data_IF_125331347175
#
_entry.id   IF_125331347175
#
_cell.length_a   1.000
_cell.length_b   1.000
_cell.length_c   1.000
_cell.angle_alpha   90.00
_cell.angle_beta   90.00
_cell.angle_gamma   90.00
#
_symmetry.space_group_name_H-M   'P 1'
#
loop_
_entity.id
_entity.type
_entity.pdbx_description
1 polymer ?
#
# COMPACT_ATOMS: atom_id res chain seq x y z
N UNK A 1 -11.65 33.38 38.04
CA UNK A 1 -11.64 31.99 37.97
C UNK A 1 -12.26 31.74 36.76
N UNK A 2 -11.74 31.47 35.44
CA UNK A 2 -12.34 30.24 34.35
C UNK A 2 -11.80 29.49 34.51
N UNK A 3 -12.60 27.69 34.43
CA UNK A 3 -11.50 27.05 33.80
C UNK A 3 -13.28 26.09 33.41
N UNK A 4 -13.09 25.84 32.12
CA UNK A 4 -11.92 24.66 30.85
C UNK A 4 -11.80 24.67 29.75
N UNK A 5 -11.47 24.49 28.56
CA UNK A 5 -11.84 24.37 27.49
C UNK A 5 -12.65 23.33 27.24
N UNK A 6 -12.98 23.29 26.18
CA UNK A 6 -14.29 22.17 25.57
C UNK A 6 -13.61 21.97 24.15
N UNK A 7 -12.20 22.44 24.07
CA UNK A 7 -11.68 22.25 22.42
C UNK A 7 -10.81 21.00 22.88
N UNK A 8 -10.81 19.58 22.76
CA UNK A 8 -9.97 18.41 22.28
C UNK A 8 -10.74 17.58 21.01
N UNK A 9 -11.82 17.47 20.94
CA UNK A 9 -12.20 16.50 20.54
C UNK A 9 -12.82 16.35 18.88
N UNK A 10 -13.29 17.40 18.09
CA UNK A 10 -13.39 18.30 16.87
C UNK A 10 -12.21 18.65 16.19
N UNK A 11 -11.13 18.66 16.60
CA UNK A 11 -9.60 19.26 15.99
C UNK A 11 -9.30 17.70 15.44
N UNK A 12 -9.29 16.61 16.25
CA UNK A 12 -8.51 15.51 15.89
C UNK A 12 -9.72 14.37 14.68
N UNK A 13 -10.68 15.24 14.98
CA UNK A 13 -11.93 14.71 14.13
C UNK A 13 -12.03 15.41 12.66
N UNK A 14 -11.68 16.77 12.24
CA UNK A 14 -11.47 17.27 11.15
C UNK A 14 -9.84 16.83 10.12
N UNK A 15 -8.87 16.17 11.19
CA UNK A 15 -7.86 15.70 10.31
C UNK A 15 -7.74 14.36 9.65
N UNK A 16 -8.94 13.19 10.48
CA UNK A 16 -9.53 12.36 10.06
C UNK A 16 -9.77 12.00 8.59
N UNK A 17 -10.48 13.02 7.55
CA UNK A 17 -10.72 13.09 6.59
C UNK A 17 -9.51 13.26 5.47
N UNK A 18 -8.45 13.48 5.72
CA UNK A 18 -7.10 13.24 4.74
C UNK A 18 -6.55 12.14 4.25
N UNK A 19 -6.72 11.38 4.69
CA UNK A 19 -5.61 9.82 4.47
C UNK A 19 -6.56 8.98 4.52
N UNK A 20 -6.35 8.71 2.43
CA UNK A 20 -6.71 7.73 2.17
C UNK A 20 -8.31 7.16 2.39
N UNK A 21 -9.10 7.37 3.39
CA UNK A 21 -10.26 6.87 3.66
C UNK A 21 -11.24 7.82 3.34
N UNK A 22 -11.77 8.56 2.52
CA UNK A 22 -12.44 9.55 1.74
C UNK A 22 -14.27 8.74 2.43
N UNK A 23 -14.66 9.36 3.43
CA UNK A 23 -15.70 9.46 3.56
C UNK A 23 -16.54 10.62 2.77
N UNK A 24 -16.57 9.44 1.83
CA UNK A 24 -17.66 9.99 0.69
C UNK A 24 -19.05 10.46 1.17
N UNK A 25 -19.75 11.87 0.91
CA UNK A 25 -21.07 12.39 1.60
C UNK A 25 -22.07 11.42 1.14
N UNK A 26 -21.78 10.25 0.91
CA UNK A 26 -23.50 9.18 0.54
C UNK A 26 -22.90 8.52 2.27
N UNK A 27 -24.09 9.03 3.69
CA UNK A 27 -23.98 8.79 4.49
C UNK A 27 -24.53 6.69 4.68
N UNK A 28 -24.40 6.01 3.96
CA UNK A 28 -24.95 5.03 3.76
C UNK A 28 -23.89 3.74 3.66
N UNK A 29 -22.85 4.40 2.97
CA UNK A 29 -22.13 3.11 2.10
C UNK A 29 -21.08 2.66 2.68
N UNK A 30 -20.04 3.78 3.62
CA UNK A 30 -18.83 3.64 4.14
C UNK A 30 -18.39 3.18 5.88
N UNK A 31 -18.20 2.99 6.25
CA UNK A 31 -18.22 2.44 7.30
C UNK A 31 -16.67 2.27 7.59
N UNK A 32 -15.93 3.03 8.67
CA UNK A 32 -14.40 2.88 9.22
C UNK A 32 -14.47 2.73 10.83
N UNK A 33 -13.38 1.78 11.22
CA UNK A 33 -12.54 1.67 12.15
C UNK A 33 -10.68 2.50 12.22
N UNK A 34 -10.62 2.98 12.72
CA UNK A 34 -8.91 3.40 12.85
C UNK A 34 -8.64 2.95 13.96
N UNK A 35 -7.13 2.54 14.16
CA UNK A 35 -6.58 2.33 15.44
C UNK A 35 -5.18 2.79 14.92
N UNK A 36 -5.04 3.57 16.62
CA UNK A 36 -3.37 3.70 16.50
C UNK A 36 -2.32 2.89 17.06
N UNK A 37 -2.06 0.89 16.99
CA UNK A 37 -1.33 0.54 17.19
C UNK A 37 0.02 0.81 17.79
N UNK A 38 0.19 -0.23 18.44
CA UNK A 38 1.32 0.01 19.47
C UNK A 38 2.20 -1.28 19.74
N UNK A 39 2.55 -1.54 18.94
CA UNK A 39 3.32 -3.35 18.78
C UNK A 39 2.49 -4.20 18.80
N UNK A 40 2.13 -5.18 19.35
CA UNK A 40 0.91 -6.48 19.55
C UNK A 40 -0.18 -5.64 19.84
N UNK A 41 -0.20 -4.63 20.38
CA UNK A 41 -1.16 -3.54 20.84
C UNK A 41 -2.62 -3.11 19.92
N UNK A 42 -3.72 -3.22 19.57
CA UNK A 42 -4.24 -2.44 18.10
C UNK A 42 -4.50 -1.31 18.73
N UNK A 43 -4.77 -1.27 20.31
CA UNK A 43 -5.69 -0.07 21.06
C UNK A 43 -7.26 -0.25 21.33
N UNK A 44 -7.54 1.64 21.62
CA UNK A 44 -8.79 1.77 21.46
C UNK A 44 -9.24 2.25 19.53
N UNK A 45 -9.37 1.52 19.39
CA UNK A 45 -10.28 2.08 17.95
C UNK A 45 -11.25 2.84 17.92
N UNK A 46 -11.24 3.77 17.17
CA UNK A 46 -12.01 4.93 17.02
C UNK A 46 -13.19 4.52 15.66
N UNK A 47 -14.41 4.84 15.64
CA UNK A 47 -14.72 5.00 14.73
C UNK A 47 -15.20 5.80 13.79
N UNK A 48 -14.91 6.09 12.59
CA UNK A 48 -15.23 6.57 11.84
C UNK A 48 -16.19 7.11 11.12
N UNK A 49 -17.26 7.62 10.09
CA UNK A 49 -18.06 8.31 9.60
C UNK A 49 -19.37 7.68 9.92
N UNK A 50 -20.03 8.66 10.49
CA UNK A 50 -21.44 8.68 11.19
C UNK A 50 -22.02 7.89 10.63
N UNK A 51 -22.60 6.65 10.42
CA UNK A 51 -23.89 6.06 10.01
C UNK A 51 -24.62 6.16 11.19
N UNK A 52 -25.82 5.99 10.77
CA UNK A 52 -27.05 5.78 11.93
C UNK A 52 -26.68 4.45 12.16
N UNK A 53 -26.61 3.49 11.72
CA UNK A 53 -26.23 1.95 12.48
C UNK A 53 -24.78 1.45 11.74
N UNK A 54 -23.66 1.25 12.31
CA UNK A 54 -22.57 1.16 11.39
C UNK A 54 -22.83 -0.44 11.31
N UNK A 55 -21.90 -1.25 9.77
CA UNK A 55 -22.43 -2.45 10.27
C UNK A 55 -21.81 -3.85 10.97
N UNK A 56 -22.22 -4.92 11.18
CA UNK A 56 -21.40 -5.63 12.22
C UNK A 56 -19.95 -6.31 12.27
N UNK A 57 -19.33 -6.13 10.67
CA UNK A 57 -18.11 -6.40 10.29
C UNK A 57 -17.41 -5.50 10.93
N UNK A 58 -17.47 -3.86 10.89
CA UNK A 58 -16.70 -2.70 11.89
C UNK A 58 -16.69 -2.48 12.94
N UNK A 59 -17.61 -2.98 13.75
CA UNK A 59 -17.91 -3.29 15.11
C UNK A 59 -17.27 -4.85 15.96
N UNK A 60 -16.71 -5.60 15.02
CA UNK A 60 -16.40 -6.83 15.35
C UNK A 60 -14.50 -7.04 15.93
N UNK A 61 -14.53 -6.01 17.11
CA UNK A 61 -13.39 -6.45 17.84
C UNK A 61 -12.24 -7.53 17.47
N UNK A 62 -13.10 -8.99 18.06
CA UNK A 62 -12.48 -9.89 17.20
C UNK A 62 -11.87 -10.58 15.99
N UNK A 63 -12.39 -9.79 14.90
CA UNK A 63 -11.79 -10.01 13.78
C UNK A 63 -10.80 -8.99 13.70
N UNK A 64 -10.90 -7.98 14.03
CA UNK A 64 -10.14 -6.71 13.81
C UNK A 64 -8.71 -7.31 14.36
N UNK A 65 -8.79 -7.70 15.23
CA UNK A 65 -7.08 -7.78 16.33
C UNK A 65 -7.32 -9.57 15.47
N UNK A 66 -8.23 -10.06 15.11
CA UNK A 66 -7.28 -11.38 13.89
C UNK A 66 -6.75 -10.98 12.70
N UNK A 67 -7.25 -9.62 12.08
CA UNK A 67 -6.95 -8.86 11.21
C UNK A 67 -5.50 -8.86 11.53
N UNK A 68 -5.31 -7.61 12.42
CA UNK A 68 -3.87 -7.10 13.17
C UNK A 68 -2.96 -8.42 13.49
N UNK A 69 -3.36 -9.44 13.86
CA UNK A 69 -2.35 -10.00 14.60
C UNK A 69 -1.75 -10.88 12.73
N UNK A 70 -2.32 -11.09 11.80
CA UNK A 70 -2.13 -11.53 10.20
C UNK A 70 -1.16 -10.62 9.53
N UNK A 71 -1.42 -9.36 9.75
CA UNK A 71 -0.62 -8.52 9.04
C UNK A 71 0.73 -8.28 10.03
N UNK A 72 0.92 -8.67 11.23
CA UNK A 72 1.84 -8.34 12.12
C UNK A 72 2.60 -9.85 11.56
N UNK A 73 2.10 -11.10 11.22
CA UNK A 73 2.94 -12.54 11.04
C UNK A 73 3.91 -12.00 9.26
N UNK A 74 3.25 -11.20 8.92
CA UNK A 74 3.41 -10.87 7.41
C UNK A 74 4.53 -9.87 6.90
N UNK A 75 4.02 -8.74 8.38
CA UNK A 75 5.40 -7.34 7.88
C UNK A 75 6.05 -7.71 8.95
N UNK A 76 7.35 -7.32 8.93
CA UNK A 76 8.17 -7.88 9.64
C UNK A 76 8.33 -6.98 10.95
N UNK A 77 8.64 -7.00 12.34
CA UNK A 77 9.04 -6.20 13.35
C UNK A 77 9.72 -4.91 13.12
N UNK A 78 11.26 -5.46 12.07
CA UNK A 78 11.80 -4.17 11.90
C UNK A 78 10.89 -2.40 11.02
N UNK A 79 9.78 -2.67 10.31
CA UNK A 79 9.62 -2.09 9.23
C UNK A 79 8.04 -1.77 10.27
N UNK A 80 6.95 -2.71 10.81
CA UNK A 80 5.96 -2.48 12.07
C UNK A 80 5.55 -1.81 12.71
N UNK A 81 6.62 -0.50 13.07
CA UNK A 81 6.87 0.86 13.83
C UNK A 81 6.59 1.96 13.06
N UNK A 82 6.51 1.69 11.65
CA UNK A 82 6.19 2.75 10.77
C UNK A 82 4.72 2.64 10.03
N UNK A 83 4.01 1.77 10.65
CA UNK A 83 2.78 2.04 10.67
C UNK A 83 1.94 2.47 11.92
N UNK A 84 1.62 3.88 11.50
CA UNK A 84 1.20 4.66 12.82
C UNK A 84 -0.45 4.64 13.27
N UNK A 85 -1.20 4.27 12.00
CA UNK A 85 -2.57 4.11 11.52
C UNK A 85 -2.62 2.93 10.84
N UNK A 86 -3.65 2.03 11.82
CA UNK A 86 -4.23 0.72 11.05
C UNK A 86 -6.22 1.35 10.75
N UNK A 87 -6.13 1.07 9.62
CA UNK A 87 -7.65 1.32 8.97
C UNK A 87 -8.27 0.27 8.71
N UNK A 88 -9.92 -0.08 8.88
CA UNK A 88 -10.94 -0.82 9.21
C UNK A 88 -11.84 -0.65 8.07
N UNK A 89 -12.20 -0.32 6.70
CA UNK A 89 -13.06 0.04 6.56
C UNK A 89 -14.48 -1.09 5.64
N UNK A 90 -15.44 -0.92 5.63
CA UNK A 90 -16.06 -1.77 5.24
C UNK A 90 -16.97 -0.59 3.77
N UNK A 91 -16.19 -0.75 2.89
CA UNK A 91 -16.77 0.09 1.57
C UNK A 91 -16.78 -1.11 0.02
N UNK A 92 -18.23 -0.53 -0.22
CA UNK A 92 -18.99 -1.17 -1.21
C UNK A 92 -18.09 -0.73 -2.33
N UNK A 93 -17.71 0.99 -2.87
CA UNK A 93 -17.72 1.78 -4.12
C UNK A 93 -16.28 1.23 -4.21
N UNK A 94 -15.79 0.69 -3.81
CA UNK A 94 -14.47 0.50 -4.74
C UNK A 94 -14.15 -1.31 -4.30
N UNK A 95 -13.27 -1.32 -5.34
CA UNK A 95 -12.79 -2.91 -5.40
C UNK A 95 -11.27 -3.37 -4.48
N UNK A 96 -10.83 -2.15 -4.39
CA UNK A 96 -9.54 -1.98 -3.50
C UNK A 96 -9.67 -3.01 -2.27
N UNK A 97 -9.06 -3.84 -2.16
CA UNK A 97 -9.10 -4.55 -0.75
C UNK A 97 -7.79 -4.05 0.25
N UNK A 98 -6.98 -3.66 0.11
CA UNK A 98 -6.33 -3.08 0.99
C UNK A 98 -5.12 -1.74 0.29
N UNK A 99 -4.97 -1.23 1.21
CA UNK A 99 -3.59 0.30 0.54
C UNK A 99 -3.17 0.38 1.54
N UNK A 100 -2.00 1.44 1.41
CA UNK A 100 -1.18 1.81 2.40
C UNK A 100 -0.76 3.18 1.66
N UNK A 101 -0.45 4.28 2.30
CA UNK A 101 0.05 5.68 2.08
C UNK A 101 0.99 6.58 3.44
N UNK A 102 1.58 7.11 2.65
CA UNK A 102 2.69 7.94 3.46
C UNK A 102 1.46 8.87 4.56
N UNK A 103 2.05 8.97 5.78
CA UNK A 103 1.41 10.05 6.28
C UNK A 103 2.31 11.37 6.74
N UNK A 104 3.55 11.37 5.84
CA UNK A 104 4.32 12.57 5.61
C UNK A 104 5.20 12.26 4.37
N UNK A 105 6.04 13.53 4.03
CA UNK A 105 6.94 13.62 3.21
C UNK A 105 8.06 13.00 2.84
N UNK A 106 7.95 11.89 3.40
CA UNK A 106 9.59 11.27 3.76
C UNK A 106 9.38 10.30 3.56
N UNK A 107 8.09 9.01 3.75
CA UNK A 107 7.72 7.65 4.35
C UNK A 107 8.20 7.24 5.03
N UNK A 108 8.27 7.83 6.26
CA UNK A 108 8.76 7.61 7.51
C UNK A 108 7.61 6.75 8.26
N UNK A 109 6.24 7.86 8.08
CA UNK A 109 5.06 7.03 9.03
C UNK A 109 3.95 6.47 7.72
N UNK A 110 2.96 5.59 8.17
CA UNK A 110 2.27 4.99 7.45
C UNK A 110 1.17 5.10 7.87
N UNK A 111 -0.03 4.77 7.06
CA UNK A 111 -1.50 4.23 7.12
C UNK A 111 -1.23 3.24 6.51
N UNK A 112 -2.22 2.18 7.40
CA UNK A 112 -1.93 0.52 6.12
C UNK A 112 -4.02 0.26 6.63
N UNK A 113 -4.34 0.32 5.47
CA UNK A 113 -6.02 -0.29 5.52
C UNK A 113 -6.00 -1.62 4.96
N UNK A 114 -7.48 -1.83 5.26
CA UNK A 114 -7.97 -3.31 4.97
C UNK A 114 -9.50 -2.84 4.64
N UNK A 115 -10.01 -3.27 3.32
CA UNK A 115 -11.84 -3.40 3.48
C UNK A 115 -12.07 -4.87 3.56
N UNK A 116 -12.85 -4.52 4.55
CA UNK A 116 -13.87 -5.72 5.42
C UNK A 116 -15.55 -6.41 4.05
N UNK A 117 -15.16 -5.40 3.34
CA UNK A 117 -16.69 -5.49 2.37
C UNK A 117 -17.07 -6.82 1.79
N UNK A 118 -15.76 -7.43 1.36
CA UNK A 118 -15.71 -8.67 0.88
C UNK A 118 -14.82 -9.89 1.33
N UNK A 119 -14.44 -9.89 2.64
CA UNK A 119 -13.56 -10.28 3.12
C UNK A 119 -14.53 -11.51 4.12
N UNK A 120 -13.79 -12.63 3.98
CA UNK A 120 -13.82 -13.76 3.94
C UNK A 120 -13.18 -15.08 4.67
N UNK A 121 -12.52 -14.76 5.59
CA UNK A 121 -11.65 -15.60 6.49
C UNK A 121 -11.87 -16.64 6.24
N UNK A 122 -12.84 -17.58 5.88
CA UNK A 122 -13.22 -19.21 5.77
C UNK A 122 -13.19 -19.84 4.51
N UNK A 123 -13.40 -18.83 3.49
CA UNK A 123 -13.12 -19.09 2.12
C UNK A 123 -11.48 -19.01 2.16
N UNK A 124 -10.98 -20.09 1.18
CA UNK A 124 -9.51 -20.23 0.66
C UNK A 124 -8.89 -19.09 0.04
N UNK A 125 -10.21 -19.24 -1.25
CA UNK A 125 -9.27 -17.84 -2.01
C UNK A 125 -9.52 -16.72 -1.73
N UNK A 126 -10.24 -16.12 -0.99
CA UNK A 126 -10.24 -14.61 -0.45
C UNK A 126 -9.00 -14.57 0.89
N UNK A 127 -9.24 -15.82 1.43
CA UNK A 127 -7.86 -15.58 2.57
C UNK A 127 -6.68 -15.78 1.71
N UNK A 128 -5.90 -16.57 0.96
CA UNK A 128 -5.10 -16.03 0.43
C UNK A 128 -4.63 -15.24 -0.15
N UNK A 129 -5.72 -14.73 -1.53
CA UNK A 129 -5.78 -13.36 -1.63
C UNK A 129 -5.27 -12.15 -0.14
N UNK A 130 -5.90 -12.44 0.48
CA UNK A 130 -5.69 -11.06 1.65
C UNK A 130 -4.47 -11.50 2.18
N UNK A 131 -3.62 -12.40 2.32
CA UNK A 131 -2.40 -12.94 2.50
C UNK A 131 -1.52 -12.23 1.75
N UNK A 132 -1.82 -12.42 -0.09
CA UNK A 132 -1.11 -11.83 -0.67
C UNK A 132 -1.06 -10.26 -0.66
N UNK A 133 -2.37 -9.60 -0.87
CA UNK A 133 -2.43 -7.71 -0.64
C UNK A 133 -1.78 -7.95 0.59
N UNK A 134 -1.92 -8.42 1.65
CA UNK A 134 -0.66 -7.70 3.11
C UNK A 134 0.42 -7.72 2.62
N UNK A 135 0.86 -8.93 1.72
CA UNK A 135 2.25 -8.63 1.49
C UNK A 135 2.92 -7.90 0.34
N UNK A 136 1.97 -7.30 -0.46
CA UNK A 136 1.80 -6.11 -1.74
C UNK A 136 2.30 -4.51 -1.15
N UNK A 137 1.31 -4.58 -0.07
CA UNK A 137 1.06 -3.34 0.41
C UNK A 137 2.13 -3.34 1.87
N UNK A 138 2.94 -4.21 2.11
CA UNK A 138 4.68 -4.31 2.76
C UNK A 138 5.39 -3.96 1.72
N UNK A 139 4.96 -4.30 0.68
CA UNK A 139 6.37 -4.00 -0.42
C UNK A 139 6.56 -2.76 -0.58
N UNK A 140 5.14 -1.73 -0.86
CA UNK A 140 5.54 -0.13 -1.20
C UNK A 140 6.07 0.17 0.04
N UNK A 141 5.43 -0.03 1.97
CA UNK A 141 6.36 -0.05 2.93
C UNK A 141 8.01 0.09 2.82
N UNK A 142 8.14 -0.94 2.51
CA UNK A 142 9.74 -1.25 2.17
C UNK A 142 10.13 -0.70 0.98
N UNK A 143 9.69 -0.14 -0.04
CA UNK A 143 10.45 0.45 -1.13
C UNK A 143 10.00 2.25 -1.04
N UNK A 144 9.32 2.28 -0.45
CA UNK A 144 8.64 3.87 -0.57
C UNK A 144 8.92 4.33 0.56
N UNK A 145 9.71 4.41 1.40
CA UNK A 145 10.42 4.92 3.15
C UNK A 145 11.60 5.60 2.54
N UNK A 146 11.89 6.48 3.17
CA UNK A 146 13.24 7.54 3.30
C UNK A 146 14.36 7.39 3.02
N UNK A 147 14.21 5.57 2.91
CA UNK A 147 16.20 5.27 2.49
C UNK A 147 15.83 4.67 1.20
N UNK A 148 14.59 5.00 0.47
CA UNK A 148 14.47 4.54 -0.94
C UNK A 148 13.90 5.50 -1.67
N UNK A 149 13.02 6.08 -1.50
CA UNK A 149 12.60 7.42 -2.45
C UNK A 149 12.71 9.02 -1.68
N UNK A 150 12.59 9.98 -2.60
CA UNK A 150 12.28 11.00 -2.02
C UNK A 150 11.18 11.48 -2.54
N UNK A 151 10.37 12.16 -2.15
CA UNK A 151 9.23 12.67 -2.23
C UNK A 151 9.01 14.52 -2.70
N UNK A 152 8.39 14.93 -3.49
CA UNK A 152 8.21 16.38 -3.55
C UNK A 152 7.16 16.92 -2.48
N UNK A 153 7.17 17.37 -1.85
CA UNK A 153 6.57 18.22 -0.81
C UNK A 153 5.03 19.31 -1.65
N UNK A 154 5.33 19.80 -2.49
CA UNK A 154 4.60 20.72 -3.52
C UNK A 154 3.25 19.76 -4.36
N UNK A 155 3.82 18.20 -4.51
CA UNK A 155 3.37 17.60 -5.17
C UNK A 155 2.48 16.96 -4.74
N UNK A 156 2.97 16.94 -3.05
CA UNK A 156 2.17 15.84 -2.33
C UNK A 156 0.90 16.34 -1.60
N UNK A 157 1.15 17.95 -1.56
CA UNK A 157 0.39 19.12 -1.31
C UNK A 157 -0.83 19.15 -2.14
N UNK A 158 -0.82 18.96 -3.33
CA UNK A 158 -1.66 19.01 -4.61
C UNK A 158 -2.62 17.87 -4.60
N UNK A 159 -2.44 17.04 -4.09
CA UNK A 159 -3.18 15.81 -4.00
C UNK A 159 -4.38 16.07 -3.52
N UNK A 160 -4.09 17.33 -2.28
CA UNK A 160 -5.03 17.26 -1.41
C UNK A 160 -5.72 19.08 -1.96
N UNK A 161 -5.21 19.40 -2.91
CA UNK A 161 -6.06 20.88 -3.34
C UNK A 161 -7.05 20.24 -4.49
N UNK A 162 -8.03 20.34 -3.67
CA UNK A 162 -9.10 20.59 -5.12
C UNK A 162 -9.05 21.85 -5.84
N UNK A 163 -8.33 22.83 -5.44
CA UNK A 163 -8.34 24.36 -6.47
C UNK A 163 -7.02 24.32 -7.48
N UNK A 164 -6.61 23.05 -7.36
CA UNK A 164 -5.79 22.88 -8.30
C UNK A 164 -6.16 22.86 -9.52
N UNK A 165 -5.31 23.61 -10.95
CA UNK A 165 -5.89 23.39 -12.21
C UNK A 165 -4.94 21.66 -12.60
N UNK A 166 -5.31 21.20 -13.57
CA UNK A 166 -4.90 20.55 -14.64
C UNK A 166 -3.70 21.15 -15.06
N UNK A 167 -3.51 21.89 -15.68
CA UNK A 167 -2.49 22.84 -16.22
C UNK A 167 -1.07 22.96 -15.52
N UNK A 168 -1.45 23.65 -13.73
CA UNK A 168 -0.44 23.95 -12.68
C UNK A 168 -0.29 22.32 -12.45
N UNK A 169 -0.93 21.55 -11.77
CA UNK A 169 -0.33 20.22 -11.73
C UNK A 169 0.66 19.26 -12.74
N UNK A 170 0.46 19.53 -14.13
CA UNK A 170 1.27 18.53 -14.95
C UNK A 170 2.62 19.84 -15.02
N UNK A 171 2.41 21.11 -14.83
CA UNK A 171 3.58 22.20 -14.75
C UNK A 171 4.63 21.55 -13.34
N UNK A 172 3.61 21.05 -12.74
CA UNK A 172 4.47 20.97 -10.96
C UNK A 172 5.06 19.17 -11.65
N UNK A 173 4.39 18.51 -12.27
CA UNK A 173 4.97 17.11 -12.60
C UNK A 173 6.28 17.30 -13.02
N UNK A 174 6.16 18.29 -14.51
CA UNK A 174 7.49 18.45 -14.98
C UNK A 174 8.69 19.26 -14.23
N UNK A 175 8.44 19.82 -13.15
CA UNK A 175 9.60 19.99 -12.60
C UNK A 175 10.39 18.91 -11.71
N UNK A 176 9.29 18.06 -10.76
CA UNK A 176 9.59 17.41 -9.93
C UNK A 176 10.20 15.84 -10.68
N UNK A 177 9.96 15.73 -12.14
CA UNK A 177 10.54 15.13 -12.99
C UNK A 177 12.04 15.64 -13.21
N UNK A 178 12.31 16.67 -13.88
CA UNK A 178 13.63 17.34 -14.04
C UNK A 178 14.10 17.33 -12.70
N UNK A 179 13.27 17.50 -11.60
CA UNK A 179 14.94 17.87 -10.60
C UNK A 179 15.28 16.49 -9.43
N UNK A 180 14.20 15.27 -10.13
CA UNK A 180 14.61 13.77 -10.22
C UNK A 180 15.41 13.23 -10.68
N UNK A 181 15.66 13.62 -12.11
CA UNK A 181 16.38 13.03 -13.31
C UNK A 181 17.85 14.09 -12.63
N UNK A 182 18.08 15.32 -12.33
CA UNK A 182 18.69 15.69 -11.80
C UNK A 182 19.52 15.69 -11.14
N UNK A 183 19.14 14.36 -9.61
CA UNK A 183 19.29 13.93 -8.95
C UNK A 183 20.00 12.67 -9.29
N UNK A 184 20.05 12.04 -10.99
CA UNK A 184 20.03 10.87 -11.27
C UNK A 184 19.40 9.93 -11.06
N UNK A 185 17.70 10.07 -10.26
CA UNK A 185 16.75 9.43 -9.94
C UNK A 185 15.90 8.94 -11.72
N UNK A 186 14.95 8.45 -10.86
CA UNK A 186 13.65 7.80 -11.79
C UNK A 186 11.96 7.79 -11.28
N UNK A 187 11.61 8.85 -12.01
CA UNK A 187 10.30 9.10 -11.55
C UNK A 187 9.35 8.36 -12.13
N UNK A 188 8.26 7.94 -11.03
CA UNK A 188 6.85 7.05 -11.81
C UNK A 188 5.85 7.83 -11.68
N UNK A 189 5.74 9.35 -11.15
CA UNK A 189 4.55 10.14 -11.10
C UNK A 189 3.93 10.51 -9.99
N UNK A 190 4.80 9.35 -8.96
CA UNK A 190 4.65 9.86 -7.70
C UNK A 190 6.16 10.07 -6.47
N UNK A 191 6.91 9.10 -6.63
CA UNK A 191 8.37 9.49 -5.88
C UNK A 191 9.33 9.07 -7.05
N UNK A 192 10.72 10.18 -6.98
CA UNK A 192 11.56 9.79 -7.21
C UNK A 192 12.49 8.86 -6.51
N UNK A 193 12.71 7.51 -7.35
CA UNK A 193 13.27 6.58 -6.69
C UNK A 193 14.89 6.92 -7.09
N UNK A 194 15.53 6.87 -5.36
CA UNK A 194 17.29 7.20 -5.48
C UNK A 194 17.83 6.13 -6.13
N UNK A 195 19.11 6.35 -6.77
CA UNK A 195 20.00 5.79 -6.68
C UNK A 195 20.47 4.58 -6.27
N UNK A 196 20.44 3.47 -6.39
CA UNK A 196 20.57 2.18 -5.59
C UNK A 196 19.48 1.72 -4.48
N UNK A 197 18.64 2.37 -4.48
CA UNK A 197 16.82 1.58 -3.98
C UNK A 197 16.75 0.86 -4.31
N UNK A 198 15.57 -0.35 -3.93
CA UNK A 198 14.98 -1.37 -4.92
C UNK A 198 14.44 -1.07 -5.94
N UNK A 199 13.28 0.31 -5.91
CA UNK A 199 12.74 -0.13 -6.85
C UNK A 199 13.50 0.69 -8.35
N UNK A 200 14.76 1.84 -7.61
CA UNK A 200 15.27 1.77 -9.02
C UNK A 200 15.96 0.56 -9.61
N UNK A 201 16.76 -0.06 -9.02
CA UNK A 201 17.56 -0.96 -9.69
C UNK A 201 16.59 -1.86 -10.47
N UNK A 202 15.17 -2.14 -9.87
CA UNK A 202 14.15 -2.75 -10.13
C UNK A 202 13.82 -2.11 -11.37
N UNK A 203 13.18 -0.77 -11.71
CA UNK A 203 12.99 0.06 -12.80
C UNK A 203 14.24 -0.63 -13.43
N UNK A 204 15.45 -0.12 -13.73
CA UNK A 204 16.68 0.01 -14.85
C UNK A 204 16.55 -1.79 -14.95
N UNK A 205 16.38 -2.58 -14.07
CA UNK A 205 16.34 -3.95 -14.71
C UNK A 205 15.29 -4.87 -15.76
N UNK A 206 14.23 -3.98 -15.28
CA UNK A 206 13.04 -4.49 -15.91
C UNK A 206 11.89 -3.51 -17.14
N UNK A 207 12.04 -2.13 -16.68
CA UNK A 207 11.13 -1.44 -17.04
C UNK A 207 11.57 -0.30 -17.68
N UNK A 208 13.11 -0.06 -18.19
CA UNK A 208 13.54 0.89 -18.46
C UNK A 208 14.21 0.86 -20.42
N UNK A 209 13.76 -0.35 -20.54
CA UNK A 209 13.83 -1.10 -22.16
C UNK A 209 12.30 -0.97 -22.58
N UNK A 210 11.04 -0.68 -22.35
CA UNK A 210 10.02 -0.06 -22.68
C UNK A 210 9.97 1.05 -23.58
N UNK A 211 11.00 1.78 -22.95
CA UNK A 211 11.36 2.62 -23.41
C UNK A 211 10.55 4.57 -22.66
N UNK A 212 10.72 5.42 -23.47
CA UNK A 212 10.04 6.59 -22.99
C UNK A 212 8.93 6.60 -22.79
N UNK A 213 7.66 6.25 -23.12
CA UNK A 213 6.50 6.40 -23.22
C UNK A 213 6.08 5.18 -21.96
N UNK A 214 6.76 4.33 -21.51
CA UNK A 214 6.38 3.24 -20.96
C UNK A 214 5.41 3.78 -19.70
N UNK A 215 5.61 4.88 -18.61
CA UNK A 215 4.88 5.10 -17.97
C UNK A 215 3.52 5.79 -18.19
N UNK A 216 3.49 6.54 -19.63
CA UNK A 216 2.15 6.62 -20.08
C UNK A 216 1.07 5.70 -20.49
N UNK A 217 2.24 4.46 -21.45
CA UNK A 217 1.38 3.65 -21.57
C UNK A 217 0.98 2.40 -20.14
N UNK A 218 0.85 2.59 -19.33
CA UNK A 218 0.93 2.19 -18.03
C UNK A 218 -0.14 2.70 -17.06
N UNK A 219 0.07 3.77 -16.85
CA UNK A 219 -1.13 5.21 -16.88
C UNK A 219 -2.32 4.74 -17.39
N UNK A 220 -2.28 4.45 -18.69
CA UNK A 220 -3.29 4.25 -19.63
C UNK A 220 -3.74 2.63 -19.65
N UNK A 221 -3.13 1.57 -18.88
CA UNK A 221 -3.35 0.57 -18.89
C UNK A 221 -3.26 -0.35 -20.74
N UNK A 222 -2.13 0.34 -21.33
CA UNK A 222 -2.13 -0.59 -22.36
C UNK A 222 -0.99 -1.29 -22.56
N UNK A 223 0.24 -0.77 -21.75
CA UNK A 223 1.22 -1.54 -21.16
C UNK A 223 1.10 -3.09 -21.64
N UNK A 224 0.50 -3.25 -21.13
CA UNK A 224 -0.01 -4.82 -20.71
C UNK A 224 -0.20 -5.73 -21.95
N UNK A 225 -0.89 -5.13 -22.82
CA UNK A 225 -1.29 -5.40 -23.79
C UNK A 225 -0.40 -6.09 -25.12
N UNK A 226 0.94 -5.71 -24.93
CA UNK A 226 1.95 -6.29 -25.38
C UNK A 226 3.37 -6.76 -25.11
N UNK A 227 2.93 -6.21 -23.18
CA UNK A 227 4.32 -7.21 -22.68
C UNK A 227 3.57 -8.08 -21.69
N UNK A 228 2.55 -7.87 -21.83
CA UNK A 228 1.58 -9.38 -20.28
C UNK A 228 2.11 -10.13 -19.67
N UNK A 229 3.47 -10.88 -20.87
CA UNK A 229 4.34 -11.86 -20.16
C UNK A 229 4.96 -11.22 -19.47
N UNK A 230 5.35 -10.22 -19.50
CA UNK A 230 6.90 -9.80 -18.23
C UNK A 230 5.75 -9.51 -17.00
N UNK A 231 4.81 -9.05 -16.89
CA UNK A 231 4.04 -9.13 -15.60
C UNK A 231 3.51 -10.33 -14.87
N UNK A 232 3.31 -10.48 -13.70
CA UNK A 232 2.64 -11.15 -13.04
C UNK A 232 1.01 -11.27 -12.98
N UNK A 233 0.39 -10.38 -13.47
CA UNK A 233 -0.78 -9.75 -13.86
C UNK A 233 -1.03 -8.04 -14.38
N UNK A 234 -2.06 -8.28 -14.64
CA UNK A 234 -2.47 -7.02 -15.81
C UNK A 234 -2.05 -6.04 -14.47
N UNK A 235 -2.32 -6.12 -13.30
CA UNK A 235 -2.46 -4.69 -12.50
C UNK A 235 -0.91 -4.39 -11.98
N UNK A 236 0.20 -5.28 -12.04
CA UNK A 236 1.63 -5.32 -12.43
C UNK A 236 2.06 -4.42 -13.19
N UNK A 237 1.02 -4.21 -14.12
CA UNK A 237 1.84 -3.41 -15.25
C UNK A 237 1.61 -1.83 -15.39
N UNK A 238 0.37 -1.45 -14.07
CA UNK A 238 0.16 -0.35 -13.90
C UNK A 238 1.05 1.31 -13.45
N UNK A 239 2.29 0.69 -12.86
CA UNK A 239 3.35 1.15 -12.63
C UNK A 239 4.59 0.24 -12.49
N UNK A 240 5.71 1.03 -12.14
CA UNK A 240 6.74 0.18 -11.80
C UNK A 240 6.98 -0.22 -9.98
N UNK A 241 6.54 0.36 -9.73
CA UNK A 241 5.86 0.70 -8.11
C UNK A 241 4.99 -1.17 -7.53
N UNK A 242 4.27 -0.99 -8.88
CA UNK A 242 2.87 -2.24 -8.56
C UNK A 242 3.60 -3.34 -9.15
N UNK A 243 4.06 -3.00 -10.49
CA UNK A 243 4.84 -4.12 -10.34
C UNK A 243 5.99 -5.08 -9.30
N UNK A 244 7.01 -3.90 -8.68
CA UNK A 244 7.59 -4.43 -7.65
C UNK A 244 6.83 -4.87 -6.65
N UNK A 245 5.86 -4.56 -6.41
CA UNK A 245 5.12 -5.38 -4.89
C UNK A 245 4.15 -6.66 -5.29
N UNK A 246 3.31 -6.41 -6.37
CA UNK A 246 2.75 -7.85 -7.34
C UNK A 246 4.28 -8.67 -7.34
N UNK A 247 4.98 -8.82 -8.24
CA UNK A 247 6.38 -9.54 -8.29
C UNK A 247 6.69 -9.71 -6.73
N UNK A 248 6.91 -8.94 -5.98
CA UNK A 248 7.37 -9.09 -4.18
C UNK A 248 6.39 -10.67 -3.87
N UNK A 249 4.97 -9.93 -4.30
CA UNK A 249 3.92 -11.16 -3.59
C UNK A 249 3.80 -12.49 -4.21
N UNK A 250 3.99 -12.31 -5.43
CA UNK A 250 4.26 -13.69 -6.14
C UNK A 250 5.81 -14.75 -6.26
N UNK A 251 6.67 -13.53 -5.15
CA UNK A 251 7.64 -14.60 -5.12
C UNK A 251 7.76 -15.10 -4.08
N UNK A 252 6.86 -14.61 -2.92
CA UNK A 252 6.65 -15.32 -1.44
C UNK A 252 5.68 -16.47 -1.81
N UNK A 253 4.56 -15.96 -2.73
CA UNK A 253 3.63 -17.12 -2.55
C UNK A 253 3.19 -17.12 -4.02
N UNK A 254 4.06 -18.05 -4.63
CA UNK A 254 4.33 -18.29 -6.44
C UNK A 254 3.15 -19.26 -6.83
N UNK A 255 2.67 -20.05 -5.78
CA UNK A 255 1.68 -20.80 -5.87
C UNK A 255 -0.09 -20.27 -5.94
N UNK A 256 0.38 -18.80 -5.50
CA UNK A 256 -1.42 -18.28 -6.08
C UNK A 256 -1.48 -17.94 -7.04
N UNK A 257 -3.27 -18.28 -7.70
CA UNK A 257 -3.12 -18.79 -8.93
C UNK A 257 -3.51 -17.54 -9.31
N UNK A 258 -3.57 -16.37 -8.95
CA UNK A 258 -4.03 -15.14 -9.31
C UNK A 258 -2.31 -14.39 -10.03
N UNK A 259 -1.42 -15.20 -9.82
CA UNK A 259 0.13 -14.68 -10.42
C UNK A 259 0.31 -15.90 -11.61
N UNK A 260 0.81 -15.28 -12.84
CA UNK A 260 1.74 -15.94 -13.79
C UNK A 260 2.83 -15.76 -13.74
N UNK A 261 3.45 -16.91 -13.35
CA UNK A 261 4.92 -16.99 -13.35
C UNK A 261 5.89 -17.07 -15.06
N UNK A 262 6.22 -16.43 -15.32
CA UNK A 262 6.84 -16.42 -16.75
C UNK A 262 8.51 -16.63 -16.55
N UNK A 263 8.91 -16.47 -17.71
CA UNK A 263 10.57 -16.70 -17.27
C UNK A 263 11.22 -14.84 -17.07
N UNK A 264 10.26 -14.31 -18.05
CA UNK A 264 10.61 -13.11 -17.43
C UNK A 264 10.02 -12.60 -15.87
N UNK A 265 9.54 -13.13 -15.64
CA UNK A 265 8.50 -13.18 -14.07
C UNK A 265 9.94 -13.82 -13.41
N UNK A 266 10.55 -14.81 -13.47
CA UNK A 266 11.28 -16.00 -12.68
C UNK A 266 12.64 -14.54 -12.37
N UNK A 267 13.04 -14.15 -13.66
CA UNK A 267 14.09 -13.02 -13.62
C UNK A 267 13.70 -12.07 -12.29
N UNK A 268 12.97 -11.54 -12.43
CA UNK A 268 12.43 -10.48 -11.10
C UNK A 268 12.33 -11.19 -9.82
N UNK A 269 12.63 -12.90 -9.73
CA UNK A 269 12.53 -13.67 -8.72
C UNK A 269 14.17 -13.41 -8.65
N UNK A 270 14.68 -13.43 -9.33
CA UNK A 270 16.58 -13.85 -9.15
C UNK A 270 16.92 -12.57 -8.58
N UNK A 271 16.45 -11.29 -8.78
CA UNK A 271 16.53 -10.11 -8.47
C UNK A 271 15.93 -9.62 -7.04
N UNK A 272 15.33 -10.34 -6.61
CA UNK A 272 15.16 -10.33 -4.94
C UNK A 272 15.81 -11.36 -4.41
N UNK A 273 16.46 -12.70 -5.24
CA UNK A 273 17.17 -13.48 -4.38
C UNK A 273 18.50 -12.99 -4.47
N UNK A 274 18.82 -12.08 -5.31
CA UNK A 274 20.51 -11.23 -5.35
C UNK A 274 20.87 -10.01 -4.03
N UNK A 275 19.36 -10.03 -3.33
CA UNK A 275 19.81 -8.84 -2.29
C UNK A 275 19.60 -10.05 -0.75
N UNK A 276 20.49 -10.18 -0.46
CA UNK A 276 20.46 -10.40 1.07
C UNK A 276 20.06 -10.03 2.43
N UNK A 277 19.21 -9.29 1.90
CA UNK A 277 18.51 -7.93 2.99
C UNK A 277 17.18 -8.74 2.73
N UNK A 278 16.31 -9.12 1.37
CA UNK A 278 15.31 -9.13 0.93
C UNK A 278 15.27 -10.83 0.93
N UNK A 279 15.94 -11.21 1.27
CA UNK A 279 16.40 -13.16 1.37
C UNK A 279 15.89 -13.06 3.21
N UNK A 280 16.86 -12.33 3.91
CA UNK A 280 16.62 -12.34 5.50
C UNK A 280 14.80 -12.21 5.56
N UNK A 281 14.52 -11.08 4.91
CA UNK A 281 12.54 -11.15 4.90
C UNK A 281 11.82 -11.88 4.39
N UNK A 282 12.64 -12.50 3.54
CA UNK A 282 11.60 -13.76 2.95
C UNK A 282 11.33 -14.58 3.80
N UNK A 283 12.41 -15.25 4.50
CA UNK A 283 12.58 -16.48 5.63
C UNK A 283 11.66 -15.91 6.62
N UNK A 284 11.54 -14.54 7.13
CA UNK A 284 10.58 -14.07 7.87
C UNK A 284 9.08 -13.94 7.89
N UNK A 285 8.78 -13.66 6.60
CA UNK A 285 7.36 -13.58 5.79
C UNK A 285 7.27 -14.81 5.80
N UNK A 286 8.06 -15.67 5.17
CA UNK A 286 7.66 -17.49 5.12
C UNK A 286 6.89 -18.21 6.52
N UNK A 287 7.83 -17.91 6.98
CA UNK A 287 7.65 -18.32 8.99
C UNK A 287 6.01 -18.00 9.15
N UNK A 288 5.83 -16.61 8.58
CA UNK A 288 4.78 -15.78 9.40
C UNK A 288 3.33 -16.45 8.21
N UNK A 289 3.55 -16.74 7.24
CA UNK A 289 2.58 -17.44 6.66
C UNK A 289 2.48 -19.09 6.76
N UNK A 290 3.28 -19.58 7.03
CA UNK A 290 3.20 -20.91 7.89
C UNK A 290 2.46 -21.29 8.92
N UNK A 291 2.81 -20.11 9.97
CA UNK A 291 1.84 -19.79 11.00
C UNK A 291 0.51 -19.07 10.96
N UNK A 292 0.33 -18.61 10.55
CA UNK A 292 -0.87 -18.29 10.08
C UNK A 292 -2.56 -19.02 8.96
N UNK A 293 -1.39 -19.87 8.25
CA UNK A 293 -1.93 -21.11 7.64
C UNK A 293 -2.07 -22.02 8.19
N UNK A 294 -1.20 -22.36 9.38
CA UNK A 294 -1.48 -23.52 10.36
C UNK A 294 -2.25 -22.99 11.45
N UNK A 295 -2.48 -21.93 11.86
CA UNK A 295 -3.59 -21.90 12.60
C UNK A 295 -5.19 -21.42 12.01
N UNK A 296 -5.11 -21.57 10.89
CA UNK A 296 -6.52 -21.85 9.56
C UNK A 296 -6.93 -23.56 10.30
N UNK A 297 -7.31 -23.84 11.05
CA UNK A 297 -8.43 -24.99 11.29
C UNK A 297 -9.61 -24.78 10.35
N UNK A 298 -9.60 -25.34 8.87
CA UNK A 298 -10.92 -25.70 8.39
C UNK A 298 -11.27 -26.77 8.59
#
# INVERSE_FOLDING_TARGET
NPRSSSASQTEEADEFAATGAECGIDRREVATMVYLPMGSDLGEGILGCVLLRAPARVRNAGLHERLWTISRALIPDADEFRIERFILAQDGRTDTLAFVATLDDQGRSWEYGINLQDLNLLDRSVFEELLSTIIHEYAHILTLNETQVSYDSALLASYTDMEISDAEYEALLVEVEADCSAASGVFDGEACFMPGSYLFDFYRGFWDWYGADALELAFEGTLFEDYGTDFVNDYAATSPTEDFAESFAAWLMPEHEAFLITETVEDKFAFFESQPELMTLRAQIEAGLDEVRAGRIF
#
